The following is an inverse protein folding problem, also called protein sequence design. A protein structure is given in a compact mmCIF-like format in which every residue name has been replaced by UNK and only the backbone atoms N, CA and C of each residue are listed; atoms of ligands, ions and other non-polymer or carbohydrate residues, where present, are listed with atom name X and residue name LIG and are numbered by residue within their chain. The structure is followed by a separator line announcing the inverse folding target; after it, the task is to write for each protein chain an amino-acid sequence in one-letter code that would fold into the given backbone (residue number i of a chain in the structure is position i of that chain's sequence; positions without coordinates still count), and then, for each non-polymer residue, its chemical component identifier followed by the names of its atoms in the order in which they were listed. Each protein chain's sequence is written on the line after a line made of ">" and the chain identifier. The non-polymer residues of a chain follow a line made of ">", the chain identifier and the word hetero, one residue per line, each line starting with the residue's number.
data_IF_495043238061
#
_entry.id   IF_495043238061
#
_cell.length_a   1.000
_cell.length_b   1.000
_cell.length_c   1.000
_cell.angle_alpha   90.00
_cell.angle_beta   90.00
_cell.angle_gamma   90.00
#
_symmetry.space_group_name_H-M   'P 1'
#
loop_
_entity.id
_entity.type
_entity.pdbx_description
1 polymer ?
#
# COMPACT_ATOMS: atom_id res chain seq x y z
N UNK A 1 20.07 -13.67 2.90
CA UNK A 1 18.43 -13.05 2.17
C UNK A 1 17.25 -13.12 2.41
N UNK A 2 17.30 -14.48 3.10
CA UNK A 2 15.96 -14.87 3.58
C UNK A 2 15.50 -14.08 4.55
N UNK A 3 16.08 -13.02 5.79
CA UNK A 3 15.55 -12.42 6.65
C UNK A 3 15.64 -10.93 6.65
N UNK A 4 16.02 -10.56 4.90
CA UNK A 4 15.73 -9.26 4.38
C UNK A 4 14.18 -9.48 3.62
N UNK A 5 13.95 -10.49 2.92
CA UNK A 5 13.12 -10.97 2.21
C UNK A 5 11.55 -10.68 3.35
N UNK A 6 12.34 -11.44 4.32
CA UNK A 6 10.63 -11.58 5.57
C UNK A 6 10.55 -10.54 6.18
N UNK A 7 11.39 -9.21 6.23
CA UNK A 7 11.96 -7.95 6.53
C UNK A 7 10.76 -7.09 5.70
N UNK A 8 10.95 -7.12 4.41
CA UNK A 8 10.59 -6.21 3.42
C UNK A 8 9.02 -6.80 3.48
N UNK A 9 8.57 -8.34 3.43
CA UNK A 9 7.23 -8.64 3.24
C UNK A 9 6.37 -8.47 4.48
N UNK A 10 7.01 -8.02 5.76
CA UNK A 10 6.77 -7.21 6.88
C UNK A 10 6.26 -5.97 7.22
N UNK A 11 7.46 -5.47 6.05
CA UNK A 11 6.68 -3.80 5.88
C UNK A 11 5.80 -3.53 5.27
N UNK A 12 5.73 -4.61 4.15
CA UNK A 12 4.46 -4.37 3.17
C UNK A 12 2.92 -4.51 3.77
N UNK A 13 3.16 -5.75 4.79
CA UNK A 13 1.87 -6.24 5.30
C UNK A 13 1.52 -4.82 6.56
N UNK A 14 2.62 -4.21 7.16
CA UNK A 14 2.07 -3.25 7.86
C UNK A 14 1.75 -2.11 7.36
N UNK A 15 2.33 -1.37 6.01
CA UNK A 15 1.59 -0.50 5.16
C UNK A 15 0.24 -0.76 4.39
N UNK A 16 -0.14 -1.92 4.71
CA UNK A 16 -1.11 -2.49 3.73
C UNK A 16 -2.34 -1.98 4.90
N UNK A 17 -1.72 -2.78 5.98
CA UNK A 17 -2.92 -2.60 7.55
C UNK A 17 -3.10 -0.88 7.81
N UNK A 18 -2.02 -0.17 7.66
CA UNK A 18 -1.88 1.06 7.20
C UNK A 18 -3.23 2.09 6.46
N UNK A 19 -2.55 1.74 5.17
CA UNK A 19 -3.81 1.83 4.52
C UNK A 19 -5.23 1.70 4.89
N UNK A 20 -5.75 0.65 5.16
CA UNK A 20 -6.93 0.10 5.91
C UNK A 20 -7.37 1.23 6.95
N UNK A 21 -6.47 1.07 7.76
CA UNK A 21 -7.01 2.20 9.16
C UNK A 21 -7.32 3.57 8.29
N UNK A 22 -6.48 4.44 7.68
CA UNK A 22 -6.82 5.52 6.97
C UNK A 22 -8.15 5.43 6.12
N UNK A 23 -8.43 4.03 5.03
CA UNK A 23 -9.51 4.49 4.63
C UNK A 23 -10.51 4.25 5.49
N UNK A 24 -10.60 3.65 7.12
CA UNK A 24 -11.52 3.38 7.93
C UNK A 24 -11.92 4.63 8.55
N UNK A 25 -11.10 5.26 9.07
CA UNK A 25 -10.73 7.02 9.36
C UNK A 25 -11.91 7.95 8.33
N UNK A 26 -11.21 7.61 7.37
CA UNK A 26 -12.07 8.49 6.31
C UNK A 26 -13.77 8.04 5.92
N UNK A 27 -13.79 7.18 6.13
CA UNK A 27 -15.78 6.66 5.98
C UNK A 27 -16.23 7.27 7.56
N UNK A 28 -15.47 6.79 8.69
CA UNK A 28 -15.71 7.41 9.74
C UNK A 28 -16.05 9.26 10.22
N UNK A 29 -15.42 9.78 9.63
CA UNK A 29 -15.24 11.47 9.35
C UNK A 29 -16.36 12.22 8.21
N UNK A 30 -16.26 11.02 6.87
CA UNK A 30 -16.80 11.65 6.02
C UNK A 30 -18.60 11.60 6.74
N UNK A 31 -19.10 10.69 7.72
CA UNK A 31 -20.26 10.66 7.84
C UNK A 31 -20.36 11.21 8.84
N UNK A 32 -19.43 12.45 9.82
CA UNK A 32 -19.86 13.00 10.49
C UNK A 32 -20.26 14.88 10.12
N UNK A 33 -20.04 15.06 8.95
CA UNK A 33 -20.09 16.27 8.22
C UNK A 33 -19.40 17.11 7.81
N UNK A 34 -17.96 16.65 7.79
CA UNK A 34 -16.74 17.44 8.16
C UNK A 34 -16.32 16.88 6.39
N UNK A 35 -17.22 16.48 6.25
CA UNK A 35 -16.83 15.44 4.31
C UNK A 35 -15.45 16.26 3.76
N UNK A 36 -15.99 17.43 3.24
CA UNK A 36 -14.98 18.21 1.78
C UNK A 36 -13.46 17.96 2.38
N UNK A 37 -12.88 18.07 3.53
CA UNK A 37 -11.38 18.41 3.84
C UNK A 37 -10.75 17.01 3.73
N UNK A 38 -12.06 15.88 4.58
CA UNK A 38 -11.64 14.96 5.19
C UNK A 38 -11.08 14.16 3.50
N UNK A 39 -12.50 14.39 2.50
CA UNK A 39 -11.84 13.31 1.22
C UNK A 39 -10.90 14.36 0.21
N UNK A 40 -9.98 15.21 0.59
CA UNK A 40 -9.12 15.47 0.15
C UNK A 40 -8.03 15.73 1.09
N UNK A 41 -7.76 15.52 2.41
CA UNK A 41 -6.82 14.85 2.61
C UNK A 41 -6.77 13.08 2.55
N UNK A 42 -7.93 12.59 1.85
CA UNK A 42 -7.92 11.48 2.06
C UNK A 42 -7.13 11.23 0.45
N UNK A 43 -7.36 11.92 -0.56
CA UNK A 43 -6.96 11.93 -1.66
C UNK A 43 -5.61 11.62 -1.80
N UNK A 44 -5.20 13.08 -1.28
CA UNK A 44 -3.61 13.44 -1.31
C UNK A 44 -2.78 12.30 -0.53
N UNK A 45 -3.62 11.42 0.65
CA UNK A 45 -2.86 10.55 1.25
C UNK A 45 -2.91 9.68 0.48
N UNK A 46 -3.69 9.05 -0.04
CA UNK A 46 -3.76 7.75 -1.00
C UNK A 46 -2.58 8.36 -2.19
N UNK A 47 -2.29 9.64 -2.83
CA UNK A 47 -1.92 9.90 -4.46
C UNK A 47 -0.31 9.98 -3.50
N UNK A 48 0.42 10.18 -2.45
CA UNK A 48 1.22 9.75 -1.57
C UNK A 48 1.78 8.39 -1.28
N UNK A 49 1.11 7.31 -1.46
CA UNK A 49 1.26 6.17 -1.25
C UNK A 49 1.28 5.02 -2.60
N UNK A 50 0.50 6.06 -3.71
CA UNK A 50 0.53 5.69 -5.04
C UNK A 50 1.98 5.90 -5.49
N UNK A 51 2.64 7.17 -5.00
CA UNK A 51 3.74 7.35 -5.64
C UNK A 51 4.95 6.16 -5.00
N UNK A 52 4.68 5.79 -3.52
CA UNK A 52 5.82 5.35 -2.50
C UNK A 52 5.33 3.90 -3.46
N UNK A 53 4.27 3.33 -3.72
CA UNK A 53 4.03 2.01 -4.62
C UNK A 53 5.19 1.82 -5.71
N UNK A 54 4.56 3.23 -6.66
CA UNK A 54 5.96 2.68 -7.63
C UNK A 54 7.24 3.02 -7.15
N UNK A 55 7.60 3.49 -6.45
CA UNK A 55 9.30 3.29 -6.12
C UNK A 55 9.52 2.18 -5.55
N UNK A 56 8.44 1.46 -5.01
CA UNK A 56 9.05 -0.05 -4.00
C UNK A 56 8.54 -0.40 -5.32
N UNK A 57 8.11 -0.20 -6.27
CA UNK A 57 8.23 -1.54 -7.55
C UNK A 57 9.77 -1.68 -7.63
N UNK A 58 10.35 -0.59 -8.07
CA UNK A 58 12.16 -1.00 -8.91
C UNK A 58 12.55 -1.94 -7.40
N UNK A 59 12.75 -1.97 -6.20
CA UNK A 59 13.81 -2.76 -5.33
C UNK A 59 12.88 -4.38 -5.31
N UNK A 60 11.59 -4.11 -5.61
CA UNK A 60 10.49 -5.42 -5.54
C UNK A 60 11.51 -6.59 -6.66
N UNK A 61 11.13 -5.32 -7.80
CA UNK A 61 11.65 -6.34 -9.30
C UNK A 61 13.09 -6.54 -9.67
N UNK A 62 14.17 -5.66 -8.86
CA UNK A 62 15.31 -6.25 -8.82
C UNK A 62 15.90 -7.69 -7.74
N UNK A 63 14.84 -7.68 -6.36
CA UNK A 63 15.17 -8.81 -6.01
C UNK A 63 14.33 -9.71 -6.27
N UNK A 64 13.17 -9.73 -6.85
CA UNK A 64 12.43 -10.82 -7.72
C UNK A 64 13.13 -10.98 -8.69
N UNK A 65 13.86 -10.41 -9.57
CA UNK A 65 15.12 -11.57 -10.68
C UNK A 65 16.23 -12.29 -10.28
N UNK A 66 16.90 -11.37 -8.89
CA UNK A 66 17.84 -12.06 -8.41
C UNK A 66 17.36 -13.32 -8.19
N UNK A 67 16.75 -13.31 -7.11
CA UNK A 67 16.00 -14.44 -6.85
C UNK A 67 15.17 -15.87 -7.60
N UNK A 68 14.99 -15.44 -8.88
CA UNK A 68 14.35 -16.38 -9.92
C UNK A 68 13.07 -16.40 -9.07
N UNK A 69 12.40 -15.56 -8.52
CA UNK A 69 11.25 -15.78 -7.79
C UNK A 69 10.92 -17.26 -6.74
N UNK A 70 12.33 -18.19 -6.56
CA UNK A 70 12.26 -19.10 -5.78
C UNK A 70 12.30 -18.55 -4.15
N UNK A 71 11.67 -18.99 -3.30
CA UNK A 71 11.24 -18.47 -2.18
C UNK A 71 10.91 -17.19 -1.62
N UNK A 72 9.91 -16.82 -2.93
CA UNK A 72 9.54 -15.33 -2.69
C UNK A 72 7.93 -14.74 -1.97
N UNK A 73 7.73 -16.52 -2.14
CA UNK A 73 5.80 -16.57 -2.28
C UNK A 73 5.58 -15.49 -1.01
N UNK A 74 6.08 -15.50 0.28
CA UNK A 74 5.33 -14.46 1.20
C UNK A 74 5.81 -13.29 0.66
N UNK A 75 6.70 -12.76 0.23
CA UNK A 75 6.81 -11.03 -0.37
C UNK A 75 6.55 -11.09 -1.55
N UNK A 76 6.12 -11.44 -2.23
CA UNK A 76 5.13 -11.35 -3.62
C UNK A 76 3.85 -11.26 -3.35
N UNK A 77 3.26 -11.89 -2.35
CA UNK A 77 1.77 -12.33 -2.06
C UNK A 77 1.70 -10.49 -0.98
N UNK A 78 2.96 -10.48 0.19
CA UNK A 78 2.49 -8.81 0.42
C UNK A 78 2.69 -7.82 -0.41
N UNK A 79 3.39 -7.98 -1.06
CA UNK A 79 4.09 -6.41 -2.49
C UNK A 79 2.50 -6.60 -2.92
N UNK A 80 2.46 -7.57 -3.72
CA UNK A 80 0.76 -7.49 -4.31
C UNK A 80 -0.59 -7.15 -3.52
N UNK A 81 -0.40 -7.66 -2.47
CA UNK A 81 -1.85 -7.22 -1.57
C UNK A 81 -1.72 -5.81 -1.53
N UNK A 82 -0.44 -5.17 -0.89
CA UNK A 82 0.20 -3.64 -0.68
C UNK A 82 -0.70 -2.74 -2.50
N UNK A 83 0.65 -2.99 -3.55
CA UNK A 83 0.23 -2.74 -4.28
C UNK A 83 -1.61 -2.34 -4.69
N UNK A 84 -2.32 -3.41 -4.84
CA UNK A 84 -3.71 -3.73 -4.99
C UNK A 84 -4.28 -3.19 -4.41
N UNK A 85 -4.52 -2.70 -3.15
CA UNK A 85 -4.72 -1.87 -1.95
C UNK A 85 -4.29 -0.66 -2.41
N UNK A 86 -3.14 -0.09 -2.59
CA UNK A 86 -2.77 1.23 -2.87
C UNK A 86 -3.74 2.09 -4.21
N UNK A 87 -3.83 1.07 -4.79
CA UNK A 87 -4.51 1.44 -6.36
C UNK A 87 -5.58 1.31 -6.12
N UNK A 88 -6.71 0.25 -5.51
CA UNK A 88 -8.10 0.28 -5.47
C UNK A 88 -8.12 1.87 -4.82
N UNK A 89 -7.47 1.66 -2.96
CA UNK A 89 -7.89 2.94 -2.23
C UNK A 89 -7.92 4.36 -3.09
N UNK A 90 -6.91 4.50 -3.95
CA UNK A 90 -6.18 5.43 -4.76
C UNK A 90 -7.52 6.01 -5.66
N UNK A 91 -8.26 5.15 -6.39
CA UNK A 91 -9.49 4.46 -7.13
C UNK A 91 -10.46 5.50 -6.75
N UNK A 92 -11.00 4.31 -5.57
CA UNK A 92 -11.77 4.61 -4.29
C UNK A 92 -11.58 6.42 -4.17
N UNK A 93 -10.66 7.27 -3.64
CA UNK A 93 -10.23 8.67 -3.44
C UNK A 93 -10.70 9.92 -4.36
N UNK A 94 -10.80 9.23 -5.85
CA UNK A 94 -11.50 10.23 -6.59
C UNK A 94 -13.44 10.31 -7.11
N UNK A 95 -13.50 9.25 -6.32
CA UNK A 95 -14.78 9.48 -6.29
C UNK A 95 -15.50 10.02 -4.81
#
# INVERSE_FOLDING_TARGET
>A
MQKTIKFLSFTHIALSIFLLIIYIQNLLTSNSGDGSWADLGFFLVMFAFLIITIVLTIPFLIIGIKNKFKEMNLYLLAYGTYTGLSVLLFILSLN
#
